data_IF_334479690391
#
_entry.id   IF_334479690391
#
_cell.length_a   1.000
_cell.length_b   1.000
_cell.length_c   1.000
_cell.angle_alpha   90.00
_cell.angle_beta   90.00
_cell.angle_gamma   90.00
#
_symmetry.space_group_name_H-M   'P 1'
#
loop_
_entity.id
_entity.type
_entity.pdbx_description
1 polymer ?
#
# COMPACT_ATOMS: atom_id res chain seq x y z
N UNK A 1 -13.90 4.92 -6.15
CA UNK A 1 -12.86 5.18 -4.67
C UNK A 1 -12.00 3.91 -5.25
N UNK A 2 -10.07 4.39 -4.71
CA UNK A 2 -9.50 4.08 -5.30
C UNK A 2 -8.51 3.74 -3.44
N UNK A 3 -8.49 2.82 -2.86
CA UNK A 3 -7.36 3.21 -1.71
C UNK A 3 -6.16 1.93 -1.99
N UNK A 4 -4.67 2.46 -1.04
CA UNK A 4 -3.68 1.87 -1.16
C UNK A 4 -2.81 2.13 0.36
N UNK A 5 -3.07 1.11 1.35
CA UNK A 5 -2.72 0.30 1.90
C UNK A 5 -1.87 -0.52 2.17
N UNK A 6 -0.76 -0.21 3.13
CA UNK A 6 0.44 -1.39 3.62
C UNK A 6 0.08 -1.78 4.99
N UNK A 7 0.53 -2.99 4.92
CA UNK A 7 -0.19 -3.73 6.02
C UNK A 7 1.44 -4.09 6.62
N UNK A 8 1.76 -5.09 8.13
CA UNK A 8 2.79 -6.02 8.43
C UNK A 8 2.35 -7.46 8.07
N UNK A 9 3.71 -7.87 8.26
CA UNK A 9 3.28 -9.51 8.42
C UNK A 9 1.85 -10.38 9.71
N UNK A 10 1.85 -8.78 10.32
CA UNK A 10 0.77 -9.54 11.34
C UNK A 10 -0.46 -9.17 10.80
N UNK A 11 -0.98 -8.21 9.99
CA UNK A 11 -1.90 -7.51 8.88
C UNK A 11 -2.28 -6.40 9.58
N UNK A 12 -1.49 -5.93 10.41
CA UNK A 12 -1.86 -4.48 10.90
C UNK A 12 -1.35 -3.46 10.23
N UNK A 13 -2.22 -1.91 9.91
CA UNK A 13 -2.31 -1.77 8.77
C UNK A 13 -1.43 0.02 9.00
N UNK A 14 -0.35 -0.17 8.58
CA UNK A 14 1.12 0.55 8.96
C UNK A 14 0.81 1.97 8.73
N UNK A 15 0.24 1.83 6.93
CA UNK A 15 0.26 3.07 6.51
C UNK A 15 -0.90 3.26 5.33
N UNK A 16 -1.52 4.25 4.71
CA UNK A 16 -2.26 4.46 4.07
C UNK A 16 -1.91 5.52 3.02
N UNK A 17 -1.97 4.86 1.80
CA UNK A 17 -1.22 5.96 0.94
C UNK A 17 -1.83 6.74 -0.18
N UNK A 18 -2.80 6.28 -0.07
CA UNK A 18 -4.51 6.32 -0.86
C UNK A 18 -5.55 6.20 -0.50
N UNK A 19 -6.37 7.20 -0.30
CA UNK A 19 -7.62 6.61 -0.04
C UNK A 19 -8.79 7.93 -0.50
N UNK A 20 -9.30 8.04 -1.85
CA UNK A 20 -9.86 8.99 -2.68
C UNK A 20 -10.14 8.36 -4.03
N UNK A 21 -11.50 9.58 -4.73
CA UNK A 21 -11.95 8.65 -6.08
C UNK A 21 -11.06 9.32 -7.03
N UNK A 22 -10.30 8.70 -8.06
CA UNK A 22 -9.31 8.35 -9.22
C UNK A 22 -10.37 8.21 -9.95
N UNK A 23 -10.29 8.51 -11.31
CA UNK A 23 -10.42 8.91 -12.42
C UNK A 23 -9.39 7.90 -13.13
N UNK A 24 -10.00 6.82 -14.24
CA UNK A 24 -8.90 5.97 -15.23
C UNK A 24 -8.02 6.87 -15.52
N UNK A 25 -7.05 6.35 -15.30
CA UNK A 25 -5.68 6.93 -15.66
C UNK A 25 -4.39 5.80 -14.74
N UNK A 26 -3.01 6.23 -15.61
CA UNK A 26 -1.82 6.07 -14.74
C UNK A 26 -1.41 6.90 -13.73
N UNK A 27 -0.96 6.53 -12.31
CA UNK A 27 -0.94 7.12 -11.24
C UNK A 27 0.60 6.53 -10.42
N UNK A 28 1.42 7.53 -9.91
CA UNK A 28 2.72 7.43 -8.95
C UNK A 28 2.36 7.87 -7.65
N UNK A 29 2.72 6.77 -6.82
CA UNK A 29 2.44 6.85 -5.33
C UNK A 29 3.83 6.85 -4.85
N UNK A 30 4.15 8.09 -4.05
CA UNK A 30 5.69 7.90 -3.27
C UNK A 30 5.64 7.42 -1.67
N UNK A 31 6.13 6.23 -1.57
CA UNK A 31 5.98 5.80 0.21
C UNK A 31 7.30 5.69 0.52
N UNK A 32 7.01 6.80 1.76
CA UNK A 32 8.61 6.73 2.78
C UNK A 32 8.49 5.97 3.87
N UNK A 33 9.25 4.90 3.81
CA UNK A 33 9.41 3.96 5.06
C UNK A 33 10.03 4.02 5.28
N UNK A 34 10.91 5.26 6.19
CA UNK A 34 11.75 5.63 6.69
C UNK A 34 11.57 5.45 8.64
N UNK A 35 10.30 5.13 8.42
CA UNK A 35 9.60 5.27 10.32
C UNK A 35 9.12 3.71 10.64
N UNK A 36 9.30 2.83 9.37
CA UNK A 36 9.32 1.07 9.33
C UNK A 36 10.70 0.79 9.44
N UNK A 37 10.79 -0.46 10.57
CA UNK A 37 11.35 -1.86 10.63
C UNK A 37 11.90 -2.60 9.09
N UNK A 38 13.31 -2.71 9.23
CA UNK A 38 13.54 -3.40 8.09
C UNK A 38 12.23 -5.06 8.30
N UNK A 39 12.31 -5.84 7.39
CA UNK A 39 10.59 -6.60 7.25
C UNK A 39 10.16 -6.63 6.27
N UNK A 40 8.98 -7.74 6.37
CA UNK A 40 8.31 -7.85 5.11
C UNK A 40 7.27 -7.05 5.02
N UNK A 41 6.70 -6.50 4.06
CA UNK A 41 5.28 -5.61 4.18
C UNK A 41 4.70 -6.44 3.05
N UNK A 42 3.11 -5.66 3.04
CA UNK A 42 2.17 -5.86 1.93
C UNK A 42 1.63 -4.54 1.80
N UNK A 43 1.63 -4.41 0.48
CA UNK A 43 0.72 -2.91 -0.15
C UNK A 43 -0.57 -4.09 -0.70
N UNK A 44 -1.88 -3.51 -0.13
CA UNK A 44 -2.92 -3.79 -0.77
C UNK A 44 -3.43 -2.61 -1.83
N UNK A 45 -3.80 -2.59 -2.99
CA UNK A 45 -4.43 -1.81 -3.76
C UNK A 45 -6.60 -2.30 -3.69
N UNK A 46 -7.10 -1.62 -3.93
CA UNK A 46 -8.76 -2.09 -3.87
C UNK A 46 -9.03 -0.94 -4.78
N UNK A 47 -9.98 -1.13 -5.72
CA UNK A 47 -11.04 -0.31 -6.74
C UNK A 47 -12.10 -0.69 -7.16
N UNK A 48 -13.23 -0.76 -6.36
CA UNK A 48 -14.42 -1.44 -6.63
C UNK A 48 -14.04 -2.69 -6.01
N UNK A 49 -14.80 -3.71 -7.28
CA UNK A 49 -14.50 -5.21 -6.96
C UNK A 49 -12.89 -5.85 -7.33
N UNK A 50 -12.06 -4.57 -7.99
CA UNK A 50 -10.69 -4.68 -8.02
C UNK A 50 -10.14 -5.25 -6.57
N UNK A 51 -9.11 -6.27 -6.61
CA UNK A 51 -8.36 -5.94 -5.25
C UNK A 51 -6.95 -7.16 -5.90
N UNK A 52 -5.78 -6.34 -5.45
CA UNK A 52 -4.64 -6.90 -5.59
C UNK A 52 -3.60 -6.57 -4.49
N UNK A 53 -2.94 -7.21 -3.94
CA UNK A 53 -2.29 -7.63 -3.25
C UNK A 53 -0.93 -8.19 -3.28
N UNK A 54 0.50 -7.02 -3.21
CA UNK A 54 1.93 -7.43 -3.23
C UNK A 54 2.53 -7.31 -1.72
N UNK A 55 3.66 -8.25 -2.12
CA UNK A 55 4.84 -8.15 -1.07
C UNK A 55 5.89 -7.69 -1.49
N UNK A 56 6.41 -6.54 -0.23
CA UNK A 56 8.01 -6.44 -0.41
C UNK A 56 8.86 -6.18 0.97
N UNK A 57 9.70 -6.57 0.54
CA UNK A 57 11.18 -6.66 1.69
C UNK A 57 11.46 -5.35 1.75
N UNK A 58 11.80 -4.32 2.95
CA UNK A 58 11.71 -2.98 3.52
C UNK A 58 13.80 -3.68 4.12
N UNK A 59 14.74 -3.17 3.35
CA UNK A 59 16.03 -3.31 4.17
C UNK A 59 16.70 -2.07 3.89
N UNK A 60 17.20 -2.15 5.29
CA UNK A 60 17.91 -1.04 6.07
C UNK A 60 19.76 -0.90 5.36
#
# INVERSE_FOLDING_TARGET
MVTIKVYDILGREVATLVNEEKPAGTYQVSFDASSLSSGIYFYRLKSGEFEQTKKFVLMK
#
